data_IF_829478383083
#
_entry.id   IF_829478383083
#
_cell.length_a   1.000
_cell.length_b   1.000
_cell.length_c   1.000
_cell.angle_alpha   90.00
_cell.angle_beta   90.00
_cell.angle_gamma   90.00
#
_symmetry.space_group_name_H-M   'P 1'
#
loop_
_entity.id
_entity.type
_entity.pdbx_description
1 polymer ?
#
# COMPACT_ATOMS: atom_id res chain seq x y z
N UNK A 1 11.26 18.80 -17.54
CA UNK A 1 10.13 18.14 -17.37
C UNK A 1 10.13 16.58 -17.13
N UNK A 2 9.59 16.10 -15.94
CA UNK A 2 9.58 15.19 -15.12
C UNK A 2 8.41 14.40 -15.67
N UNK A 3 8.23 13.62 -16.40
CA UNK A 3 7.35 12.71 -16.82
C UNK A 3 6.92 11.60 -16.05
N UNK A 4 6.37 12.21 -14.60
CA UNK A 4 5.70 11.38 -13.89
C UNK A 4 5.16 10.04 -14.22
N UNK A 5 5.70 8.85 -14.31
CA UNK A 5 5.08 7.30 -14.88
C UNK A 5 4.03 7.20 -14.21
N UNK A 6 2.98 7.55 -14.49
CA UNK A 6 1.90 6.98 -14.25
C UNK A 6 1.58 4.90 -13.76
N UNK A 7 1.65 4.45 -13.07
CA UNK A 7 1.20 3.52 -12.83
C UNK A 7 -0.14 2.95 -12.73
N UNK A 8 -0.05 1.36 -13.67
CA UNK A 8 -0.92 0.98 -14.03
C UNK A 8 -2.23 0.91 -12.89
N UNK A 9 -1.63 0.90 -11.54
CA UNK A 9 -2.61 1.06 -10.54
C UNK A 9 -2.53 1.94 -9.56
N UNK A 10 -3.29 3.25 -9.67
CA UNK A 10 -3.24 4.07 -8.29
C UNK A 10 -4.57 3.97 -7.20
N UNK A 11 -4.07 3.21 -6.38
CA UNK A 11 -4.95 3.47 -5.24
C UNK A 11 -4.57 4.31 -3.73
N UNK A 12 -5.93 5.19 -3.98
CA UNK A 12 -5.79 5.95 -2.95
C UNK A 12 -6.53 6.04 -1.53
N UNK A 13 -5.50 6.17 -0.63
CA UNK A 13 -5.52 5.74 0.77
C UNK A 13 -5.89 7.29 1.36
N UNK A 14 -7.53 6.76 2.01
CA UNK A 14 -7.59 8.26 3.07
C UNK A 14 -8.08 7.91 4.20
N UNK A 15 -7.86 9.22 5.00
CA UNK A 15 -7.63 9.33 6.36
C UNK A 15 -9.41 9.15 6.52
N UNK A 16 -10.17 8.14 7.08
CA UNK A 16 -11.31 8.09 7.47
C UNK A 16 -11.20 9.03 9.40
N UNK A 17 -12.31 9.72 9.32
CA UNK A 17 -12.46 10.51 11.42
C UNK A 17 -11.11 11.10 11.40
N UNK A 18 -9.92 11.16 10.86
CA UNK A 18 -8.96 11.79 11.45
C UNK A 18 -8.08 10.59 11.85
N UNK A 19 -8.29 9.76 12.14
CA UNK A 19 -8.06 8.53 12.87
C UNK A 19 -7.27 6.89 12.29
N UNK A 20 -7.80 7.01 11.45
CA UNK A 20 -7.66 5.42 10.24
C UNK A 20 -7.08 5.81 8.55
N UNK A 21 -6.39 5.13 8.51
CA UNK A 21 -6.13 5.50 6.72
C UNK A 21 -6.13 3.66 6.47
N UNK A 22 -7.44 4.29 5.52
CA UNK A 22 -8.53 3.23 4.59
C UNK A 22 -7.80 3.01 3.36
N UNK A 23 -7.97 2.02 2.96
CA UNK A 23 -7.55 1.40 1.64
C UNK A 23 -9.15 1.01 1.06
N UNK A 24 -8.94 1.09 -0.43
CA UNK A 24 -10.25 0.87 -1.27
C UNK A 24 -10.75 -0.79 -0.57
N UNK A 25 -11.81 -1.05 -0.52
CA UNK A 25 -12.00 -2.34 -0.67
C UNK A 25 -12.95 -2.41 -1.19
N UNK A 26 -13.78 -3.60 -2.36
CA UNK A 26 -12.04 -4.39 -2.64
C UNK A 26 -11.20 -3.55 -3.10
N UNK A 27 -10.06 -4.24 -2.96
CA UNK A 27 -8.70 -3.93 -3.96
C UNK A 27 -8.80 -3.86 -5.56
N UNK A 28 -8.00 -3.08 -6.33
CA UNK A 28 -8.58 -3.53 -7.69
C UNK A 28 -7.89 -4.99 -7.86
N UNK A 29 -8.42 -5.71 -8.73
CA UNK A 29 -7.30 -6.71 -9.67
C UNK A 29 -6.15 -6.41 -10.37
N UNK A 30 -5.27 -6.98 -9.70
CA UNK A 30 -3.97 -6.80 -9.94
C UNK A 30 -3.49 -7.99 -10.56
N UNK A 31 -2.12 -7.26 -11.40
CA UNK A 31 -1.49 -9.04 -12.26
C UNK A 31 -0.04 -8.77 -11.88
N UNK A 32 1.20 -9.98 -11.49
CA UNK A 32 1.86 -9.23 -11.79
C UNK A 32 2.05 -8.62 -13.33
N UNK A 33 3.86 -7.79 -13.26
CA UNK A 33 4.98 -7.34 -14.72
C UNK A 33 3.87 -5.72 -14.12
N UNK A 34 2.71 -5.56 -13.76
CA UNK A 34 1.67 -4.04 -13.83
C UNK A 34 2.50 -3.29 -12.40
N UNK A 35 2.21 -2.23 -11.98
CA UNK A 35 2.64 -1.41 -11.57
C UNK A 35 1.70 -0.86 -10.46
N UNK A 36 2.19 -0.50 -9.51
CA UNK A 36 1.03 0.57 -8.05
C UNK A 36 1.79 1.47 -7.29
N UNK A 37 0.76 2.45 -7.41
CA UNK A 37 1.10 3.80 -6.95
C UNK A 37 0.05 3.92 -5.52
N UNK A 38 0.62 4.22 -4.03
CA UNK A 38 -0.22 4.27 -3.18
C UNK A 38 -0.04 5.81 -2.45
N UNK A 39 -1.21 6.42 -3.02
CA UNK A 39 -1.26 7.96 -2.69
C UNK A 39 -2.19 8.30 -1.92
N UNK A 40 -2.16 9.65 -1.15
CA UNK A 40 -2.71 10.07 -0.16
C UNK A 40 -2.87 11.68 -0.15
N UNK A 41 -4.30 11.88 -0.24
CA UNK A 41 -3.91 13.64 0.38
C UNK A 41 -3.60 14.15 1.28
N UNK A 42 -3.48 13.07 2.37
CA UNK A 42 -3.53 14.04 4.36
C UNK A 42 -2.26 13.25 4.30
N UNK A 43 -1.32 13.03 3.79
CA UNK A 43 0.04 12.34 4.16
C UNK A 43 0.81 11.30 3.31
N UNK A 44 1.96 11.39 3.72
CA UNK A 44 3.04 10.34 2.92
C UNK A 44 2.48 8.48 3.58
N UNK A 45 2.36 7.28 2.50
CA UNK A 45 1.56 6.59 2.44
C UNK A 45 2.76 6.06 2.67
N UNK A 46 2.90 4.61 3.60
CA UNK A 46 3.69 3.59 3.76
C UNK A 46 2.76 2.33 3.83
N UNK A 47 3.56 1.86 3.36
CA UNK A 47 3.08 0.19 3.20
C UNK A 47 3.85 -0.69 3.41
N UNK A 48 3.27 -1.33 4.50
CA UNK A 48 3.94 -2.82 4.87
C UNK A 48 3.92 -4.29 4.84
N UNK A 49 4.00 -5.26 4.55
CA UNK A 49 4.36 -6.54 4.17
C UNK A 49 5.12 -7.43 5.31
N UNK A 50 4.04 -7.84 6.35
CA UNK A 50 4.76 -8.27 7.53
C UNK A 50 5.84 -9.70 6.97
N UNK A 51 5.31 -10.58 6.68
CA UNK A 51 5.49 -11.95 5.29
C UNK A 51 6.22 -11.26 4.43
N UNK A 52 5.82 -11.91 3.22
CA UNK A 52 6.37 -11.98 2.10
C UNK A 52 5.57 -10.26 1.46
N UNK A 53 6.52 -10.04 0.14
CA UNK A 53 5.88 -9.19 -0.77
C UNK A 53 5.37 -9.25 -2.04
N UNK A 54 4.32 -8.48 -2.80
CA UNK A 54 4.28 -8.86 -4.39
C UNK A 54 5.60 -7.80 -5.07
N UNK A 55 6.38 -6.91 -4.42
CA UNK A 55 7.28 -6.55 -4.80
C UNK A 55 8.71 -7.06 -4.90
N UNK A 56 9.13 -8.22 -4.70
CA UNK A 56 10.15 -8.52 -4.26
C UNK A 56 10.17 -10.30 -4.78
N UNK A 57 11.27 -10.17 -5.70
CA UNK A 57 11.13 -11.52 -6.15
C UNK A 57 12.06 -12.60 -4.94
N UNK A 58 12.57 -12.25 -3.79
CA UNK A 58 13.65 -13.03 -3.19
C UNK A 58 12.30 -13.33 -1.41
N UNK A 59 12.56 -13.90 -0.75
CA UNK A 59 11.72 -14.74 0.12
C UNK A 59 11.82 -13.45 1.76
N UNK A 60 12.81 -12.23 1.57
CA UNK A 60 12.66 -11.18 2.28
C UNK A 60 11.25 -10.90 2.66
N UNK A 61 11.20 -10.72 4.47
CA UNK A 61 9.89 -10.39 4.98
C UNK A 61 9.77 -9.69 5.83
N UNK A 62 8.77 -8.67 6.18
CA UNK A 62 8.70 -7.43 6.64
C UNK A 62 9.01 -6.58 6.08
N UNK A 63 8.62 -6.49 4.46
CA UNK A 63 9.01 -5.61 3.37
C UNK A 63 7.97 -4.59 3.60
N UNK A 64 8.85 -3.07 3.96
CA UNK A 64 7.98 -1.51 3.53
C UNK A 64 8.50 -0.97 2.25
N UNK A 65 7.57 -0.39 1.40
CA UNK A 65 7.69 0.38 0.57
C UNK A 65 6.89 2.00 1.03
N UNK A 66 7.33 2.67 0.00
CA UNK A 66 6.99 4.16 0.04
C UNK A 66 5.78 4.20 -1.28
N UNK A 67 4.71 4.79 -0.73
CA UNK A 67 3.39 4.98 -1.79
C UNK A 67 3.89 6.24 -2.75
N UNK A 68 4.58 6.79 -2.61
CA UNK A 68 5.17 7.91 -3.52
C UNK A 68 5.69 7.62 -4.72
N UNK A 69 6.29 6.35 -5.03
CA UNK A 69 7.09 6.17 -6.28
C UNK A 69 6.04 4.54 -6.82
N UNK A 70 5.77 3.92 -8.28
CA UNK A 70 5.43 3.49 -8.93
C UNK A 70 6.16 1.72 -7.85
N UNK A 71 5.46 1.12 -8.04
CA UNK A 71 6.63 -0.12 -7.70
C UNK A 71 5.67 -1.25 -8.71
N UNK A 72 6.75 -2.05 -9.34
CA UNK A 72 6.06 -3.42 -10.00
C UNK A 72 6.01 -4.60 -8.90
N UNK A 73 4.90 -4.76 -9.87
CA UNK A 73 4.30 -6.50 -9.14
C UNK A 73 5.21 -7.34 -9.51
N UNK A 74 6.07 -8.44 -8.90
CA UNK A 74 6.99 -9.49 -9.51
C UNK A 74 6.44 -10.28 -8.75
N UNK A 75 5.59 -10.86 -8.33
CA UNK A 75 5.45 -11.79 -7.38
C UNK A 75 3.65 -12.19 -7.69
N UNK A 76 2.78 -13.16 -7.82
CA UNK A 76 1.23 -13.62 -7.54
C UNK A 76 1.34 -14.09 -6.73
N UNK A 77 0.01 -13.81 -5.70
CA UNK A 77 -0.22 -14.47 -4.24
C UNK A 77 -1.20 -13.53 -3.79
N UNK A 78 -1.56 -13.98 -2.63
CA UNK A 78 -2.12 -13.03 -1.73
C UNK A 78 -0.83 -12.90 -0.47
N UNK A 79 -0.97 -11.48 -0.51
CA UNK A 79 0.07 -11.16 0.42
C UNK A 79 -0.66 -9.78 1.72
N UNK A 80 -0.59 -9.93 2.86
CA UNK A 80 -1.13 -9.60 4.21
C UNK A 80 -0.45 -7.99 4.22
N UNK A 81 -0.60 -6.89 3.91
CA UNK A 81 -1.01 -5.49 3.99
C UNK A 81 -1.44 -4.85 5.17
N UNK A 82 -0.69 -3.82 5.23
CA UNK A 82 -0.45 -2.88 6.38
C UNK A 82 -0.06 -1.75 5.91
N UNK A 83 -1.08 -0.40 5.90
CA UNK A 83 -0.99 0.60 5.38
C UNK A 83 -0.80 1.62 6.56
N UNK A 84 -0.06 2.94 6.49
CA UNK A 84 0.08 3.72 7.16
C UNK A 84 0.33 5.36 6.61
N UNK A 85 -0.03 6.44 6.98
CA UNK A 85 -0.28 7.76 6.91
C UNK A 85 0.67 8.62 7.85
N UNK A 86 1.69 9.01 7.55
CA UNK A 86 2.34 10.06 7.80
C UNK A 86 1.98 11.84 7.61
N UNK A 87 0.87 11.98 8.88
CA UNK A 87 0.09 13.39 8.36
C UNK A 87 1.24 14.46 8.44
N UNK A 88 0.96 15.65 8.41
CA UNK A 88 1.45 17.28 8.38
C UNK A 88 1.54 17.08 9.66
N UNK A 89 2.75 17.39 10.37
CA UNK A 89 2.88 17.53 11.67
C UNK A 89 3.61 16.02 12.50
N UNK A 90 3.87 14.91 11.30
CA UNK A 90 4.49 14.21 11.96
C UNK A 90 3.88 13.10 12.49
N UNK A 91 2.09 12.98 12.70
CA UNK A 91 1.85 12.10 13.37
C UNK A 91 1.54 11.01 12.35
N UNK A 92 2.03 9.82 12.96
CA UNK A 92 2.11 8.24 11.83
C UNK A 92 0.35 8.28 12.40
N UNK A 93 -0.87 7.17 11.76
CA UNK A 93 -1.84 6.84 11.92
C UNK A 93 -2.06 5.86 10.75
N UNK A 94 -2.97 4.49 11.09
CA UNK A 94 -2.17 3.19 10.49
C UNK A 94 -2.86 2.41 10.89
N UNK A 95 -2.46 1.16 10.89
CA UNK A 95 -2.63 -0.40 10.97
C UNK A 95 -2.78 -0.65 12.62
N UNK A 96 -3.52 -0.67 13.42
CA UNK A 96 -3.57 -1.36 14.98
C UNK A 96 -4.47 -2.24 14.82
N UNK A 97 -4.26 -3.90 15.27
CA UNK A 97 -5.04 -5.01 15.32
C UNK A 97 -6.20 -4.97 16.07
N UNK A 98 -5.92 -3.84 17.41
CA UNK A 98 -7.90 -3.47 17.67
C UNK A 98 -7.96 -2.43 17.89
N UNK A 99 -7.50 -1.49 17.15
CA UNK A 99 -8.21 0.18 17.25
C UNK A 99 -8.20 0.08 15.31
N UNK A 100 -7.85 -0.40 14.47
CA UNK A 100 -7.94 0.09 13.02
C UNK A 100 -7.31 -1.51 12.01
N UNK A 101 -7.91 -2.43 12.30
CA UNK A 101 -8.03 -3.57 11.25
C UNK A 101 -7.73 -3.10 10.35
N UNK A 102 -9.01 -2.66 9.76
CA UNK A 102 -9.38 -2.08 8.46
C UNK A 102 -8.00 -1.49 7.76
N UNK A 103 -6.97 -0.66 8.46
CA UNK A 103 -5.92 -0.29 7.64
C UNK A 103 -5.03 -1.07 7.17
N UNK A 104 -5.03 -2.58 7.46
CA UNK A 104 -4.70 -3.77 6.85
C UNK A 104 -5.61 -4.57 5.63
N UNK A 105 -5.33 -5.32 5.19
CA UNK A 105 -5.66 -6.20 4.57
C UNK A 105 -5.00 -6.90 3.63
N UNK A 106 -5.81 -8.13 2.66
CA UNK A 106 -5.03 -8.77 1.33
C UNK A 106 -4.58 -8.25 0.04
N UNK A 107 -4.08 -8.30 -0.31
CA UNK A 107 -2.84 -7.50 -1.34
C UNK A 107 -3.52 -8.76 -2.62
N UNK A 108 -4.28 -9.06 -3.39
CA UNK A 108 -4.08 -10.05 -4.02
C UNK A 108 -3.89 -9.50 -5.95
N UNK A 109 -2.92 -10.46 -6.51
CA UNK A 109 -2.07 -10.26 -7.48
C UNK A 109 -2.15 -11.39 -8.32
N UNK A 110 -2.79 -11.34 -9.22
CA UNK A 110 -2.75 -12.52 -10.18
C UNK A 110 -1.51 -12.99 -10.87
N UNK A 111 -1.29 -13.64 -12.01
CA UNK A 111 -0.69 -14.12 -13.18
C UNK A 111 -1.00 -13.24 -14.22
#
# INVERSE_FOLDING_TARGET
>A
MNMASTADHEILIRLEEGKHAILPNPMPAMKVGETVRYLSYDGQVTMRFPDLSPFRQDDQRNTEISGAEPQQLLRAGKFDSRCFLMLQGGMMVGWDPNGSPQSGGVHDVGH
#
